data_IF_230539739939
#
_entry.id   IF_230539739939
#
_cell.length_a   1.000
_cell.length_b   1.000
_cell.length_c   1.000
_cell.angle_alpha   90.00
_cell.angle_beta   90.00
_cell.angle_gamma   90.00
#
_symmetry.space_group_name_H-M   'P 1'
#
loop_
_entity.id
_entity.type
_entity.pdbx_description
1 polymer ?
#
# COMPACT_ATOMS: atom_id res chain seq x y z
N UNK A 1 -9.40 -5.84 26.14
CA UNK A 1 -8.88 -4.21 26.45
C UNK A 1 -9.64 -3.37 25.05
N UNK A 2 -9.34 -3.22 24.35
CA UNK A 2 -9.74 -2.41 23.30
C UNK A 2 -10.85 -1.70 23.27
N UNK A 3 -11.88 -2.15 23.51
CA UNK A 3 -13.59 -1.73 24.07
C UNK A 3 -13.19 -0.45 25.24
N UNK A 4 -12.66 -1.50 26.43
CA UNK A 4 -12.13 -0.59 27.88
C UNK A 4 -11.36 0.56 27.23
N UNK A 5 -10.48 0.54 26.66
CA UNK A 5 -9.79 1.71 25.75
C UNK A 5 -10.54 2.60 24.90
N UNK A 6 -11.59 1.94 24.54
CA UNK A 6 -12.39 2.99 23.54
C UNK A 6 -13.04 3.89 24.36
N UNK A 7 -13.69 3.36 25.43
CA UNK A 7 -14.48 3.71 26.28
C UNK A 7 -13.92 5.08 27.07
N UNK A 8 -13.09 5.09 27.57
CA UNK A 8 -12.24 6.20 28.10
C UNK A 8 -11.41 7.16 27.39
N UNK A 9 -10.86 6.65 26.19
CA UNK A 9 -10.86 7.71 25.18
C UNK A 9 -12.18 8.87 24.35
N UNK A 10 -13.43 7.78 24.47
CA UNK A 10 -14.78 8.65 24.52
C UNK A 10 -15.25 9.65 25.35
N UNK A 11 -14.99 9.11 27.08
CA UNK A 11 -14.76 10.25 28.26
C UNK A 11 -13.81 10.97 28.10
N UNK A 12 -12.84 10.81 27.45
CA UNK A 12 -11.78 11.84 27.31
C UNK A 12 -12.31 12.94 26.27
N UNK A 13 -12.42 12.17 25.13
CA UNK A 13 -13.20 13.68 24.18
C UNK A 13 -13.84 13.90 24.69
N UNK A 14 -15.30 13.75 25.14
CA UNK A 14 -16.35 14.42 25.73
C UNK A 14 -15.62 15.41 26.49
N UNK A 15 -14.93 15.16 27.56
CA UNK A 15 -14.38 16.21 28.47
C UNK A 15 -13.53 17.21 27.88
N UNK A 16 -13.15 17.23 26.72
CA UNK A 16 -12.68 18.20 25.86
C UNK A 16 -13.91 19.19 25.24
N UNK A 17 -14.90 18.72 25.24
CA UNK A 17 -15.89 19.76 24.91
C UNK A 17 -16.76 18.40 23.37
N UNK A 18 -16.58 17.69 23.09
CA UNK A 18 -17.28 16.52 22.15
C UNK A 18 -18.66 16.55 22.20
N UNK A 19 -19.03 16.26 21.67
CA UNK A 19 -20.70 15.71 22.00
C UNK A 19 -20.71 14.40 22.06
N UNK A 20 -21.49 13.33 23.13
CA UNK A 20 -21.57 12.25 22.92
C UNK A 20 -22.50 11.40 21.72
N UNK A 21 -21.33 10.81 21.23
CA UNK A 21 -20.82 9.83 22.14
C UNK A 21 -19.19 10.06 21.63
N UNK A 22 -18.14 10.43 22.31
CA UNK A 22 -16.90 11.52 21.84
C UNK A 22 -15.87 10.93 20.69
N UNK A 23 -15.71 9.28 21.59
CA UNK A 23 -15.45 8.43 20.20
C UNK A 23 -15.99 8.44 18.99
N UNK A 24 -16.89 8.45 18.63
CA UNK A 24 -17.70 8.48 17.64
C UNK A 24 -17.50 10.28 16.69
N UNK A 25 -18.15 11.13 17.54
CA UNK A 25 -17.86 12.11 16.96
C UNK A 25 -15.81 12.38 17.05
N UNK A 26 -15.07 12.09 17.17
CA UNK A 26 -13.48 12.53 16.47
C UNK A 26 -13.52 11.27 15.54
N UNK A 27 -13.60 10.06 15.15
CA UNK A 27 -13.84 9.53 13.87
C UNK A 27 -14.59 10.48 13.07
N UNK A 28 -15.69 10.83 13.07
CA UNK A 28 -16.88 12.00 12.14
C UNK A 28 -15.37 13.30 12.01
N UNK A 29 -14.97 13.66 13.27
CA UNK A 29 -14.07 14.68 12.82
C UNK A 29 -12.56 14.87 11.74
N UNK A 30 -12.06 13.90 12.36
CA UNK A 30 -11.00 13.03 11.33
C UNK A 30 -11.06 12.57 9.95
N UNK A 31 -12.27 12.14 10.20
CA UNK A 31 -12.94 11.41 8.16
C UNK A 31 -13.01 13.11 7.28
N UNK A 32 -13.87 14.06 8.06
CA UNK A 32 -14.03 15.29 7.46
C UNK A 32 -13.06 15.72 6.26
N UNK A 33 -11.66 15.82 6.27
CA UNK A 33 -10.58 15.92 5.76
C UNK A 33 -10.97 15.48 4.04
N UNK A 34 -11.03 14.52 4.12
CA UNK A 34 -11.15 12.92 3.49
C UNK A 34 -12.72 13.05 2.27
N UNK A 35 -13.33 13.31 3.44
CA UNK A 35 -15.21 13.85 3.00
C UNK A 35 -14.99 15.28 1.81
N UNK A 36 -14.42 15.90 2.05
CA UNK A 36 -13.62 17.29 1.44
C UNK A 36 -13.55 17.22 0.37
N UNK A 37 -12.38 16.49 0.71
CA UNK A 37 -11.31 16.02 -0.83
C UNK A 37 -12.00 15.10 -1.65
N UNK A 38 -12.56 14.75 -1.48
CA UNK A 38 -13.54 14.02 -2.08
C UNK A 38 -14.65 14.85 -3.40
N UNK A 39 -14.95 16.07 -2.87
CA UNK A 39 -16.32 16.67 -3.42
C UNK A 39 -15.23 17.78 -4.06
N UNK A 40 -13.20 18.51 -3.96
CA UNK A 40 -13.31 19.27 -5.08
C UNK A 40 -13.37 18.67 -6.31
N UNK A 41 -12.90 17.86 -7.01
CA UNK A 41 -13.02 17.79 -8.43
C UNK A 41 -14.55 18.20 -8.79
N UNK A 42 -15.74 17.71 -8.18
CA UNK A 42 -16.89 17.87 -8.87
C UNK A 42 -17.03 19.38 -8.43
N UNK A 43 -16.98 20.26 -7.32
CA UNK A 43 -17.01 21.89 -7.12
C UNK A 43 -16.43 22.50 -8.06
N UNK A 44 -15.01 22.15 -8.25
CA UNK A 44 -14.28 22.76 -9.09
C UNK A 44 -14.81 22.39 -10.93
N UNK A 45 -15.26 21.62 -11.08
CA UNK A 45 -16.04 21.26 -12.54
C UNK A 45 -17.38 21.91 -12.56
N UNK A 46 -18.01 22.08 -11.49
CA UNK A 46 -18.98 22.85 -11.59
C UNK A 46 -18.84 24.38 -11.47
N UNK A 47 -17.74 24.87 -11.17
CA UNK A 47 -16.87 26.18 -11.48
C UNK A 47 -16.56 26.55 -13.08
N UNK A 48 -16.03 25.51 -13.39
CA UNK A 48 -15.81 25.14 -14.59
C UNK A 48 -16.72 25.37 -15.76
N UNK A 49 -18.30 25.08 -15.40
CA UNK A 49 -19.42 25.23 -16.09
C UNK A 49 -19.65 26.11 -16.41
N UNK A 50 -19.19 27.07 -15.86
CA UNK A 50 -19.77 28.82 -15.46
C UNK A 50 -18.59 29.94 -15.79
N UNK A 51 -17.45 29.31 -16.52
CA UNK A 51 -15.70 30.02 -16.84
C UNK A 51 -16.08 30.03 -18.24
N UNK A 52 -16.10 31.28 -19.11
CA UNK A 52 -16.18 31.32 -20.33
C UNK A 52 -14.66 30.72 -20.85
N UNK A 53 -14.77 30.61 -21.64
CA UNK A 53 -14.04 29.89 -22.93
C UNK A 53 -12.66 30.53 -23.13
N UNK A 54 -12.93 32.10 -23.36
CA UNK A 54 -11.52 33.05 -23.17
C UNK A 54 -10.93 33.40 -22.16
N UNK A 55 -11.46 32.47 -20.52
CA UNK A 55 -10.86 33.01 -19.31
C UNK A 55 -9.70 32.79 -19.00
N UNK A 56 -8.65 33.24 -18.75
CA UNK A 56 -7.39 33.46 -18.69
C UNK A 56 -7.13 31.54 -17.50
N UNK A 57 -7.90 31.89 -16.77
CA UNK A 57 -7.84 30.65 -15.56
C UNK A 57 -8.79 29.77 -15.58
N UNK A 58 -8.87 29.62 -17.27
CA UNK A 58 -9.91 27.96 -17.31
C UNK A 58 -8.91 26.65 -17.65
N UNK A 59 -7.98 26.80 -18.00
CA UNK A 59 -7.32 25.97 -18.48
C UNK A 59 -6.44 25.28 -16.67
N UNK A 60 -6.03 26.63 -16.01
CA UNK A 60 -5.89 26.23 -14.15
C UNK A 60 -6.62 25.67 -13.50
N UNK A 61 -8.30 26.10 -14.34
CA UNK A 61 -9.44 25.63 -13.34
C UNK A 61 -9.22 23.75 -13.86
N UNK A 62 -9.23 23.25 -15.05
CA UNK A 62 -9.23 22.35 -15.49
C UNK A 62 -8.07 21.40 -15.07
N UNK A 63 -6.80 21.88 -14.73
CA UNK A 63 -5.40 21.18 -14.38
C UNK A 63 -6.13 21.26 -13.00
N UNK A 64 -6.68 21.64 -12.21
CA UNK A 64 -7.04 21.91 -10.75
C UNK A 64 -7.69 20.50 -10.39
N UNK A 65 -8.59 20.12 -11.91
CA UNK A 65 -10.11 19.44 -11.58
C UNK A 65 -8.88 17.83 -11.25
N UNK A 66 -7.76 17.97 -12.55
CA UNK A 66 -7.35 16.23 -12.50
C UNK A 66 -6.66 16.61 -11.28
N UNK A 67 -5.80 17.19 -11.03
CA UNK A 67 -5.10 16.94 -9.62
C UNK A 67 -6.07 16.37 -8.75
N UNK A 68 -6.70 16.97 -8.53
CA UNK A 68 -7.77 16.63 -7.22
C UNK A 68 -8.45 15.03 -7.23
N UNK A 69 -8.61 14.80 -9.02
CA UNK A 69 -8.73 13.22 -8.80
C UNK A 69 -7.58 12.37 -8.43
N UNK A 70 -6.65 12.89 -8.91
CA UNK A 70 -5.50 11.72 -9.05
C UNK A 70 -5.09 11.77 -7.29
N UNK A 71 -5.08 13.35 -6.49
CA UNK A 71 -4.96 12.92 -5.31
C UNK A 71 -6.00 12.12 -4.65
N UNK A 72 -7.00 11.94 -4.81
CA UNK A 72 -8.24 11.59 -4.49
C UNK A 72 -8.57 9.60 -4.29
N UNK A 73 -8.00 9.53 -5.78
CA UNK A 73 -7.63 7.96 -6.11
C UNK A 73 -6.11 7.26 -5.59
N UNK A 74 -5.14 8.27 -5.20
CA UNK A 74 -4.13 8.23 -4.48
C UNK A 74 -4.87 7.54 -2.74
N UNK A 75 -5.40 8.73 -2.46
CA UNK A 75 -6.30 8.22 -0.83
C UNK A 75 -7.28 7.20 -0.85
N UNK A 76 -8.03 6.62 -1.79
CA UNK A 76 -8.91 5.74 -1.75
C UNK A 76 -7.33 4.48 -1.75
N UNK A 77 -6.98 4.22 -2.84
CA UNK A 77 -5.70 3.31 -2.82
C UNK A 77 -4.82 3.08 -2.03
N UNK A 78 -4.33 3.90 -0.66
CA UNK A 78 -3.40 3.98 0.37
C UNK A 78 -4.91 3.18 1.53
N UNK A 79 -6.15 3.94 1.67
CA UNK A 79 -7.08 3.27 2.25
C UNK A 79 -7.20 1.77 1.82
N UNK A 80 -7.56 1.09 1.06
CA UNK A 80 -7.62 0.07 0.37
C UNK A 80 -6.66 -0.75 0.31
N UNK A 81 -5.27 -1.10 0.55
CA UNK A 81 -3.78 -1.25 0.88
C UNK A 81 -3.95 -1.47 2.43
N UNK A 82 -4.54 -0.60 3.49
CA UNK A 82 -4.30 -0.42 5.12
C UNK A 82 -5.50 -1.11 5.36
N UNK A 83 -6.94 -1.14 4.75
CA UNK A 83 -7.64 -2.66 4.88
C UNK A 83 -6.98 -3.70 5.04
N UNK A 84 -6.62 -3.76 3.32
CA UNK A 84 -6.29 -5.23 3.38
C UNK A 84 -5.35 -5.65 4.31
N UNK A 85 -4.01 -4.91 4.67
CA UNK A 85 -3.02 -5.25 5.55
C UNK A 85 -3.84 -5.27 7.22
N UNK A 86 -4.29 -4.57 7.70
CA UNK A 86 -5.65 -5.26 8.57
C UNK A 86 -5.72 -6.12 8.94
N UNK A 87 -6.27 -6.25 7.49
CA UNK A 87 -7.53 -7.73 7.27
C UNK A 87 -6.61 -8.84 7.63
N UNK A 88 -5.25 -9.43 6.86
CA UNK A 88 -4.65 -10.05 6.55
C UNK A 88 -3.81 -10.47 7.98
N UNK A 89 -3.54 -9.21 9.01
CA UNK A 89 -2.94 -9.25 10.05
C UNK A 89 -3.78 -9.50 11.23
N UNK A 90 -5.26 -9.96 11.40
CA UNK A 90 -6.34 -9.95 12.27
C UNK A 90 -6.94 -11.25 11.96
N UNK A 91 -7.36 -11.68 10.40
CA UNK A 91 -7.86 -12.71 9.99
C UNK A 91 -7.29 -14.09 10.02
N UNK A 92 -7.14 -15.10 9.87
CA UNK A 92 -6.75 -16.91 10.64
C UNK A 92 -6.94 -16.97 8.48
N UNK A 93 -5.17 -17.41 8.61
CA UNK A 93 -5.01 -17.27 7.36
C UNK A 93 -5.15 -18.93 7.49
N UNK A 94 -5.77 -19.44 6.23
CA UNK A 94 -5.52 -20.91 5.96
C UNK A 94 -4.12 -21.39 5.62
N UNK A 95 -3.84 -22.71 6.12
CA UNK A 95 -2.67 -23.41 6.08
C UNK A 95 -1.55 -23.01 6.91
N UNK A 96 -1.52 -21.57 7.23
CA UNK A 96 -0.69 -21.21 8.10
C UNK A 96 0.55 -22.06 8.69
N UNK A 97 2.02 -21.59 8.42
CA UNK A 97 2.57 -22.20 9.23
C UNK A 97 3.70 -21.98 9.97
N UNK A 98 4.35 -22.20 11.05
CA UNK A 98 5.51 -21.63 11.70
C UNK A 98 4.61 -20.27 12.73
N UNK A 99 5.38 -19.38 13.37
CA UNK A 99 4.91 -18.63 14.27
C UNK A 99 3.92 -17.51 13.53
N UNK A 100 3.27 -17.24 15.09
CA UNK A 100 2.11 -16.13 14.77
C UNK A 100 2.30 -15.09 13.56
N UNK A 101 1.29 -14.48 12.97
CA UNK A 101 1.78 -13.35 11.65
C UNK A 101 2.29 -12.03 12.59
N UNK A 102 1.63 -11.87 13.81
CA UNK A 102 1.42 -11.10 14.78
C UNK A 102 3.32 -10.92 15.29
N UNK A 103 3.65 -12.21 15.42
CA UNK A 103 4.99 -11.95 15.88
C UNK A 103 6.27 -11.82 14.78
N UNK A 104 5.87 -11.48 13.52
CA UNK A 104 6.59 -11.51 12.19
C UNK A 104 7.24 -10.13 12.29
N UNK A 105 6.57 -8.70 13.16
CA UNK A 105 6.77 -7.56 13.25
C UNK A 105 5.87 -6.74 12.13
N UNK A 106 6.18 -5.59 12.09
CA UNK A 106 5.38 -5.02 11.29
C UNK A 106 5.64 -4.53 10.14
N UNK A 107 4.63 -4.89 9.22
CA UNK A 107 4.61 -5.03 7.45
C UNK A 107 5.11 -3.80 6.97
N UNK A 108 6.58 -4.03 6.83
CA UNK A 108 7.16 -3.32 5.60
C UNK A 108 6.43 -2.50 4.21
N UNK A 109 6.30 -3.47 3.59
CA UNK A 109 5.53 -3.36 2.37
C UNK A 109 4.45 -4.33 2.01
N UNK A 110 3.37 -4.16 1.22
CA UNK A 110 2.21 -4.75 0.89
C UNK A 110 1.81 -5.00 -0.59
N UNK A 111 2.22 -5.53 -1.49
CA UNK A 111 1.06 -5.66 -2.44
C UNK A 111 1.14 -6.54 -3.18
N UNK A 112 -0.58 -6.28 -4.00
CA UNK A 112 -0.69 -7.76 -4.85
C UNK A 112 0.14 -7.70 -6.31
N UNK A 113 0.58 -8.96 -6.63
CA UNK A 113 1.49 -9.07 -7.65
C UNK A 113 1.42 -10.16 -8.24
N UNK A 114 2.12 -10.02 -9.26
CA UNK A 114 1.75 -11.40 -10.39
C UNK A 114 3.18 -12.13 -10.86
N UNK A 115 3.25 -13.76 -9.54
CA UNK A 115 4.11 -14.46 -9.79
C UNK A 115 4.33 -15.24 -11.01
N UNK A 116 5.46 -15.11 -11.30
CA UNK A 116 6.10 -16.27 -13.09
C UNK A 116 7.05 -17.01 -12.11
N UNK A 117 6.58 -18.45 -12.38
CA UNK A 117 7.82 -19.56 -11.83
C UNK A 117 8.50 -19.90 -13.52
N UNK A 118 9.84 -20.45 -12.75
CA UNK A 118 10.71 -20.93 -13.90
C UNK A 118 10.41 -21.74 -14.94
N UNK A 119 8.86 -22.35 -14.93
CA UNK A 119 7.93 -22.84 -15.79
C UNK A 119 7.08 -22.14 -16.20
N UNK A 120 7.07 -20.64 -16.41
CA UNK A 120 6.07 -19.56 -16.97
C UNK A 120 4.46 -20.07 -16.66
N UNK A 121 4.38 -20.52 -15.37
CA UNK A 121 3.31 -20.36 -14.72
C UNK A 121 2.83 -19.67 -14.04
N UNK A 122 1.78 -18.75 -14.42
CA UNK A 122 1.12 -17.13 -13.87
C UNK A 122 0.74 -17.58 -12.74
N UNK A 123 0.71 -16.65 -11.52
CA UNK A 123 0.29 -16.73 -10.06
C UNK A 123 -0.34 -14.99 -9.66
N UNK A 124 -0.88 -14.79 -8.87
CA UNK A 124 -1.55 -14.18 -8.58
C UNK A 124 -1.34 -14.03 -6.88
N UNK A 125 -0.24 -13.10 -6.27
CA UNK A 125 -0.25 -13.56 -5.03
C UNK A 125 -0.01 -12.49 -4.60
N UNK A 126 -0.57 -11.98 -3.33
CA UNK A 126 0.02 -10.72 -1.99
C UNK A 126 1.07 -11.51 -1.49
N UNK A 127 2.17 -10.06 -1.89
CA UNK A 127 3.66 -10.49 -0.95
C UNK A 127 3.07 -9.13 0.17
N UNK A 128 3.68 -9.94 1.54
CA UNK A 128 3.87 -8.90 2.96
C UNK A 128 4.89 -9.24 3.55
N UNK A 129 6.06 -8.28 2.99
CA UNK A 129 7.03 -8.26 3.71
C UNK A 129 7.43 -7.61 5.18
N UNK A 130 7.49 -8.28 5.93
CA UNK A 130 8.07 -8.33 7.21
C UNK A 130 9.68 -8.10 7.56
N UNK A 131 10.29 -7.47 8.45
CA UNK A 131 11.90 -7.39 8.63
C UNK A 131 12.65 -8.67 8.46
N UNK A 132 12.07 -9.77 8.87
CA UNK A 132 12.78 -10.80 8.37
C UNK A 132 12.40 -12.11 7.15
N UNK A 133 11.52 -12.10 7.16
CA UNK A 133 10.72 -12.57 5.63
C UNK A 133 9.76 -12.05 4.80
N UNK A 134 9.89 -12.79 3.67
CA UNK A 134 8.62 -12.28 2.98
C UNK A 134 7.57 -13.56 3.02
N UNK A 135 6.58 -12.82 3.07
CA UNK A 135 5.21 -14.14 2.86
C UNK A 135 4.36 -13.63 1.96
N UNK A 136 3.95 -15.03 1.23
CA UNK A 136 3.34 -15.41 0.17
C UNK A 136 2.14 -15.13 0.62
N UNK A 137 0.63 -14.83 0.00
CA UNK A 137 -0.57 -15.23 0.30
C UNK A 137 -1.41 -15.30 -1.07
N UNK A 138 -2.44 -16.06 -1.39
CA UNK A 138 -3.48 -16.10 -1.78
C UNK A 138 -4.67 -15.82 -1.99
N UNK A 139 -5.90 -15.20 -2.66
CA UNK A 139 -7.02 -15.14 -2.20
C UNK A 139 -7.29 -16.32 -2.73
N UNK A 140 -8.04 -16.74 -1.55
CA UNK A 140 -9.07 -18.18 -2.36
C UNK A 140 -10.82 -17.62 -2.67
N UNK A 141 -11.44 -18.14 -3.79
CA UNK A 141 -12.35 -18.03 -4.74
C UNK A 141 -13.20 -17.60 -3.99
N UNK A 142 -13.46 -18.58 -3.12
CA UNK A 142 -15.07 -18.95 -2.56
C UNK A 142 -15.34 -18.28 -1.17
N UNK A 143 -14.25 -17.56 -0.51
CA UNK A 143 -14.36 -17.42 0.93
C UNK A 143 -14.16 -16.08 0.75
N UNK A 144 -13.43 -14.90 0.27
CA UNK A 144 -12.31 -13.67 0.74
C UNK A 144 -11.76 -14.11 1.93
N UNK A 145 -11.01 -15.17 2.05
CA UNK A 145 -9.78 -15.21 2.76
C UNK A 145 -8.20 -15.72 2.35
N UNK A 146 -7.64 -15.60 3.14
CA UNK A 146 -5.96 -15.36 2.69
C UNK A 146 -5.41 -16.87 2.88
N UNK A 147 -4.88 -17.52 1.88
CA UNK A 147 -4.45 -18.96 1.85
C UNK A 147 -2.82 -18.44 1.93
N UNK A 148 -2.19 -19.61 2.46
CA UNK A 148 -0.39 -19.29 2.92
C UNK A 148 -0.37 -20.05 1.78
N UNK A 149 0.85 -19.48 0.97
CA UNK A 149 1.53 -20.08 -0.18
C UNK A 149 2.92 -20.37 0.01
N UNK A 150 3.41 -19.48 1.04
CA UNK A 150 4.82 -19.78 1.77
C UNK A 150 5.40 -18.65 2.33
N UNK A 151 6.95 -18.73 2.58
CA UNK A 151 7.53 -17.73 3.64
C UNK A 151 8.74 -18.06 3.15
N UNK A 152 9.60 -16.80 2.93
CA UNK A 152 10.93 -16.56 2.09
C UNK A 152 12.21 -16.06 3.17
N UNK A 153 12.48 -16.41 4.02
CA UNK A 153 13.43 -15.39 4.99
C UNK A 153 14.13 -14.87 4.10
N UNK A 154 14.72 -13.32 4.84
CA UNK A 154 15.14 -13.07 4.16
C UNK A 154 17.04 -12.94 4.10
N UNK A 155 17.16 -14.06 4.96
CA UNK A 155 18.51 -13.85 5.19
C UNK A 155 18.89 -14.64 4.17
N UNK A 156 20.06 -14.20 2.82
CA UNK A 156 20.21 -14.85 1.35
C UNK A 156 19.45 -14.52 0.51
N UNK A 157 18.44 -13.76 0.56
CA UNK A 157 17.67 -13.36 -0.12
C UNK A 157 18.33 -12.19 -1.32
N UNK A 158 18.24 -12.43 -2.48
CA UNK A 158 18.77 -11.51 -3.50
C UNK A 158 17.58 -11.16 -4.52
N UNK A 159 17.46 -9.78 -4.65
CA UNK A 159 16.28 -9.14 -5.61
C UNK A 159 17.32 -8.19 -6.54
N UNK A 160 16.93 -8.29 -7.71
CA UNK A 160 17.33 -8.09 -8.81
C UNK A 160 16.22 -7.40 -9.94
N UNK A 161 16.79 -5.95 -10.68
CA UNK A 161 16.02 -6.10 -12.02
C UNK A 161 15.76 -7.32 -13.03
N UNK A 162 14.84 -7.77 -13.49
CA UNK A 162 14.64 -8.46 -14.45
C UNK A 162 14.91 -7.67 -15.94
N UNK A 163 16.02 -8.90 -16.11
CA UNK A 163 17.05 -8.16 -17.41
C UNK A 163 16.21 -9.20 -18.77
N UNK A 164 15.10 -9.75 -18.93
CA UNK A 164 14.56 -10.34 -20.15
C UNK A 164 14.10 -9.39 -20.91
N UNK A 165 14.74 -10.29 -22.40
CA UNK A 165 15.09 -8.74 -23.29
C UNK A 165 13.42 -8.18 -24.02
N UNK A 166 12.23 -8.64 -23.24
CA UNK A 166 10.98 -8.05 -23.58
C UNK A 166 10.89 -6.73 -22.48
N UNK A 167 11.44 -5.68 -22.86
CA UNK A 167 11.24 -4.34 -22.29
C UNK A 167 9.78 -3.65 -21.80
N UNK A 168 8.94 -4.69 -22.22
CA UNK A 168 7.63 -3.89 -21.47
C UNK A 168 6.95 -4.82 -20.27
N UNK A 169 7.75 -5.95 -19.58
CA UNK A 169 7.61 -5.99 -18.63
C UNK A 169 8.31 -5.92 -17.53
N UNK A 170 7.46 -5.21 -16.70
CA UNK A 170 7.76 -3.95 -15.18
C UNK A 170 7.64 -5.33 -14.30
N UNK A 171 9.19 -5.49 -14.47
CA UNK A 171 9.12 -6.81 -13.52
C UNK A 171 10.73 -6.63 -12.75
N UNK A 172 10.72 -7.37 -11.61
CA UNK A 172 11.76 -8.17 -11.19
C UNK A 172 12.23 -8.94 -10.37
N UNK A 173 13.47 -9.87 -9.94
CA UNK A 173 13.44 -11.15 -9.70
C UNK A 173 13.86 -11.58 -8.29
N UNK A 174 13.34 -12.08 -7.95
CA UNK A 174 13.87 -12.74 -6.29
C UNK A 174 14.27 -14.33 -6.08
N UNK A 175 15.75 -14.48 -5.65
CA UNK A 175 16.39 -15.86 -5.95
C UNK A 175 16.96 -15.85 -3.78
N UNK A 176 16.90 -17.19 -3.73
CA UNK A 176 18.05 -17.23 -2.39
C UNK A 176 18.02 -18.78 -2.00
N UNK A 177 18.75 -19.46 -1.12
CA UNK A 177 19.43 -20.78 -1.26
C UNK A 177 18.83 -21.47 -1.24
N UNK A 178 17.25 -21.49 -0.46
CA UNK A 178 16.20 -22.15 -0.51
C UNK A 178 14.64 -21.99 -1.39
N UNK A 179 15.07 -21.61 -2.45
CA UNK A 179 13.99 -21.12 -3.77
C UNK A 179 14.76 -21.17 -5.18
N UNK A 180 13.48 -21.65 -5.85
CA UNK A 180 13.62 -21.09 -7.23
C UNK A 180 14.02 -19.61 -7.51
N UNK A 181 14.68 -19.49 -8.68
CA UNK A 181 14.47 -17.86 -8.73
C UNK A 181 12.66 -17.34 -9.18
N UNK A 182 12.13 -16.78 -9.01
CA UNK A 182 10.83 -15.77 -9.09
C UNK A 182 10.98 -14.76 -9.88
N UNK A 183 10.12 -14.55 -10.84
CA UNK A 183 9.90 -13.56 -11.27
C UNK A 183 8.63 -12.66 -11.09
N UNK A 184 8.96 -11.29 -10.65
CA UNK A 184 7.51 -10.64 -10.02
C UNK A 184 7.13 -9.66 -11.04
N UNK A 185 6.00 -9.34 -11.81
CA UNK A 185 5.71 -8.47 -12.67
C UNK A 185 4.61 -8.00 -11.76
N UNK A 186 4.83 -6.01 -12.05
CA UNK A 186 4.23 -5.25 -11.39
C UNK A 186 3.59 -4.97 -12.16
N UNK A 187 2.54 -3.42 -11.98
CA UNK A 187 1.82 -3.03 -12.53
C UNK A 187 2.29 -1.55 -13.09
N UNK A 188 3.71 -0.95 -12.88
CA UNK A 188 4.12 0.19 -13.14
C UNK A 188 5.59 -0.05 -13.16
N UNK A 189 7.08 0.59 -13.73
CA UNK A 189 8.35 0.79 -13.43
C UNK A 189 8.85 1.60 -12.10
N UNK A 190 7.53 2.50 -11.25
CA UNK A 190 7.47 2.92 -9.96
C UNK A 190 7.75 1.75 -8.61
N UNK A 191 6.73 0.93 -8.91
CA UNK A 191 6.87 -0.20 -8.34
C UNK A 191 7.51 -0.98 -7.99
N UNK A 192 8.87 -1.18 -9.33
CA UNK A 192 9.46 -2.56 -9.21
C UNK A 192 10.30 -1.51 -8.53
N UNK A 193 10.70 -0.15 -9.02
CA UNK A 193 11.79 0.56 -8.52
C UNK A 193 12.05 0.63 -6.86
N UNK A 194 10.21 0.91 -6.23
CA UNK A 194 9.72 0.42 -4.56
C UNK A 194 9.88 -0.72 -4.35
N UNK A 195 9.92 -1.66 -4.71
CA UNK A 195 10.26 -3.08 -4.45
C UNK A 195 11.67 -3.55 -4.17
N UNK A 196 12.72 -3.50 -5.29
CA UNK A 196 13.83 -3.50 -5.28
C UNK A 196 14.46 -2.17 -4.17
N UNK A 197 14.07 -1.08 -3.83
CA UNK A 197 14.82 -0.05 -2.98
C UNK A 197 14.35 -0.62 -1.38
N UNK A 198 12.91 -1.25 -1.04
CA UNK A 198 12.44 -1.38 0.00
C UNK A 198 13.33 -2.83 0.63
N UNK A 199 13.03 -3.86 -0.31
CA UNK A 199 13.81 -5.09 -0.24
C UNK A 199 15.67 -4.89 0.17
N UNK A 200 16.29 -4.66 -0.80
CA UNK A 200 17.87 -3.99 -0.50
C UNK A 200 18.13 -3.12 0.64
N UNK A 201 16.89 -1.79 1.07
CA UNK A 201 17.22 -1.49 2.54
C UNK A 201 16.79 -2.48 3.74
N UNK A 202 15.99 -3.39 3.40
CA UNK A 202 15.65 -4.38 4.49
C UNK A 202 16.38 -5.49 4.73
N UNK A 203 17.28 -5.94 3.63
CA UNK A 203 18.30 -6.89 3.71
C UNK A 203 19.12 -6.31 4.54
N UNK A 204 19.71 -5.31 4.28
CA UNK A 204 20.53 -4.25 4.89
C UNK A 204 20.70 -4.42 6.52
N UNK A 205 19.34 -4.23 6.49
CA UNK A 205 18.92 -3.97 8.29
C UNK A 205 19.06 -4.83 9.10
N UNK A 206 18.68 -6.25 8.11
CA UNK A 206 18.53 -7.57 8.68
C UNK A 206 20.28 -8.27 9.47
N UNK A 207 21.33 -7.63 8.57
CA UNK A 207 22.95 -8.32 8.84
C UNK A 207 23.29 -7.49 10.09
N UNK A 208 22.78 -6.08 10.29
CA UNK A 208 23.05 -5.28 11.41
C UNK A 208 22.10 -4.74 12.14
N UNK A 209 21.46 -5.35 13.06
CA UNK A 209 20.59 -5.24 14.11
C UNK A 209 20.87 -4.08 15.47
N UNK A 210 21.38 -2.48 14.09
CA UNK A 210 21.04 -1.60 15.46
C UNK A 210 20.01 -1.05 15.80
N UNK A 211 20.13 -0.39 17.23
CA UNK A 211 19.14 0.05 18.17
C UNK A 211 18.53 1.09 17.58
N UNK A 212 17.01 1.15 17.84
CA UNK A 212 16.22 1.78 17.35
C UNK A 212 16.25 3.08 16.14
N UNK A 213 15.83 2.73 15.03
CA UNK A 213 15.42 3.97 13.78
C UNK A 213 13.77 3.84 14.26
N UNK A 214 13.14 4.95 14.25
CA UNK A 214 11.92 5.42 14.80
C UNK A 214 10.84 4.69 13.35
N UNK A 215 9.74 4.42 13.43
CA UNK A 215 8.90 3.61 12.50
C UNK A 215 8.58 4.69 11.52
N UNK A 216 9.57 3.90 10.25
CA UNK A 216 9.51 4.76 8.61
C UNK A 216 7.86 4.40 8.12
N UNK A 217 7.71 5.39 8.38
CA UNK A 217 5.91 5.66 7.46
C UNK A 217 5.95 4.75 6.11
N UNK A 218 5.14 4.30 5.94
CA UNK A 218 5.40 3.32 4.59
C UNK A 218 5.41 4.61 3.90
N UNK A 219 6.24 4.69 2.81
CA UNK A 219 6.94 6.04 2.11
C UNK A 219 6.17 5.01 0.57
N UNK A 220 4.66 5.51 0.57
CA UNK A 220 4.07 5.18 -0.49
C UNK A 220 4.68 6.82 -1.66
N UNK A 221 5.55 5.75 -2.69
CA UNK A 221 5.90 6.51 -3.48
C UNK A 221 4.39 6.93 -4.57
N UNK A 222 4.57 8.72 -4.17
CA UNK A 222 3.64 9.04 -5.14
C UNK A 222 4.58 9.14 -6.74
N UNK A 223 4.03 8.28 -7.79
CA UNK A 223 4.38 8.03 -9.04
C UNK A 223 3.79 9.44 -9.29
N UNK A 224 4.54 10.97 -9.53
CA UNK A 224 4.43 11.68 -10.29
C UNK A 224 4.03 11.32 -11.58
N UNK A 225 3.42 11.36 -12.20
CA UNK A 225 3.14 11.29 -13.78
C UNK A 225 3.45 12.82 -14.56
N UNK A 226 4.91 12.55 -14.95
CA UNK A 226 5.22 13.89 -15.61
C UNK A 226 3.98 13.83 -16.94
N UNK A 227 3.38 14.91 -16.85
CA UNK A 227 2.58 15.21 -18.17
C UNK A 227 3.53 15.51 -18.98
N UNK A 228 3.45 14.96 -20.42
CA UNK A 228 4.27 15.55 -21.59
C UNK A 228 3.63 17.26 -22.14
N UNK A 229 4.72 17.78 -22.06
CA UNK A 229 4.61 19.41 -22.29
C UNK A 229 4.07 19.59 -23.86
N UNK A 230 3.22 19.89 -23.98
CA UNK A 230 2.55 20.34 -25.44
C UNK A 230 3.26 21.49 -25.46
N UNK A 231 3.92 21.74 -26.86
CA UNK A 231 4.32 22.83 -27.60
C UNK A 231 3.26 23.73 -28.09
#
# INVERSE_FOLDING_TARGET
QVQKKREELSKFIESQGATAPGAQTLITILSKPFTRLEKYPSLLKELERHVEESHPDRGDTQRAIEVYKTINNSCVEIRRLKEMEHEIVTSVIQGWEGEEIAKLGEVVHLSQVKMVTQTGEKFERIFVLFPSCLVMLSMTPRLSSYQYEGKIPLSGLTSNPCESADVSQNAFEISGPMIEKITVLCGTKGEVTAWLDILHQTLTQSVNPAPSSKPQSLQVHMISTSQPSVS
#
